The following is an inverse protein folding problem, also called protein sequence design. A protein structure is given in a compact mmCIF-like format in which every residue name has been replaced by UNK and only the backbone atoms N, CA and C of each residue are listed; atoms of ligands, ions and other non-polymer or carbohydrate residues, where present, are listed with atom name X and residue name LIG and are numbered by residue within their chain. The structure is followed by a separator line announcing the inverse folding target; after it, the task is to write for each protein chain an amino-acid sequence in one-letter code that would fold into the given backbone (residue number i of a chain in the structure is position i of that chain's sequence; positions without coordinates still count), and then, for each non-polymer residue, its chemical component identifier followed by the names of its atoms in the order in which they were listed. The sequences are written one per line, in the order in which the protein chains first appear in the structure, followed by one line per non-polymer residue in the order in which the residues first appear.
data_IF_174805979966
#
_entry.id   IF_174805979966
#
_cell.length_a   1.000
_cell.length_b   1.000
_cell.length_c   1.000
_cell.angle_alpha   90.00
_cell.angle_beta   90.00
_cell.angle_gamma   90.00
#
_symmetry.space_group_name_H-M   'P 1'
#
loop_
_entity.id
_entity.type
_entity.pdbx_description
1 polymer ?
#
# COMPACT_ATOMS: atom_id res chain seq x y z
N UNK A 1 -16.24 -16.89 49.04
CA UNK A 1 -16.71 -15.55 49.11
C UNK A 1 -18.30 -16.36 49.15
N UNK A 2 -18.74 -15.21 50.16
CA UNK A 2 -20.29 -15.66 50.18
C UNK A 2 -20.97 -15.19 49.16
N UNK A 3 -22.18 -15.73 48.33
CA UNK A 3 -22.48 -14.89 47.45
C UNK A 3 -24.40 -14.94 47.66
N UNK A 4 -24.41 -13.62 47.59
CA UNK A 4 -25.94 -12.94 47.52
C UNK A 4 -27.02 -13.88 46.63
N UNK A 5 -27.60 -14.27 47.00
CA UNK A 5 -28.80 -15.24 46.90
C UNK A 5 -29.44 -14.62 45.28
N UNK A 6 -29.12 -13.32 44.88
CA UNK A 6 -29.59 -13.39 44.06
C UNK A 6 -28.76 -13.30 42.72
N UNK A 7 -27.49 -13.38 43.49
CA UNK A 7 -26.56 -13.51 42.17
C UNK A 7 -26.41 -15.13 41.69
N UNK A 8 -26.79 -16.10 42.89
CA UNK A 8 -26.87 -17.25 42.68
C UNK A 8 -28.09 -17.31 41.83
N UNK A 9 -29.29 -16.95 41.88
CA UNK A 9 -30.25 -17.01 41.21
C UNK A 9 -30.22 -16.60 39.63
N UNK A 10 -29.34 -15.70 39.34
CA UNK A 10 -28.71 -15.44 38.00
C UNK A 10 -27.95 -16.07 37.49
N UNK A 11 -26.86 -16.98 38.03
CA UNK A 11 -26.47 -18.28 37.73
C UNK A 11 -27.31 -19.33 37.35
N UNK A 12 -28.38 -19.40 37.78
CA UNK A 12 -29.13 -20.54 37.53
C UNK A 12 -29.63 -20.00 35.99
N UNK A 13 -30.48 -19.05 36.02
CA UNK A 13 -30.84 -18.55 34.45
C UNK A 13 -30.07 -18.64 33.77
N UNK A 14 -28.49 -18.40 33.92
CA UNK A 14 -27.37 -18.90 33.00
C UNK A 14 -27.40 -20.50 32.21
N UNK A 15 -27.09 -21.41 33.37
CA UNK A 15 -27.48 -22.33 33.26
C UNK A 15 -28.68 -23.27 32.09
N UNK A 16 -30.11 -22.34 32.75
CA UNK A 16 -31.07 -22.76 31.85
C UNK A 16 -30.74 -22.55 30.07
N UNK A 17 -30.15 -21.44 30.36
CA UNK A 17 -30.13 -20.78 28.62
C UNK A 17 -29.44 -21.68 27.51
N UNK A 18 -29.97 -22.26 26.58
CA UNK A 18 -30.09 -22.96 25.40
C UNK A 18 -29.78 -21.89 24.21
N UNK A 19 -29.01 -21.76 23.74
CA UNK A 19 -28.74 -20.94 22.40
C UNK A 19 -29.89 -21.55 21.61
N UNK A 20 -30.47 -20.93 20.68
CA UNK A 20 -31.36 -21.37 19.27
C UNK A 20 -30.55 -21.69 18.25
N UNK A 21 -29.97 -22.65 17.95
CA UNK A 21 -29.61 -23.01 16.65
C UNK A 21 -30.54 -22.78 15.67
N UNK A 22 -30.46 -21.40 14.75
CA UNK A 22 -31.93 -21.28 13.75
C UNK A 22 -30.87 -21.89 12.62
N UNK A 23 -30.67 -23.42 12.16
CA UNK A 23 -30.94 -23.31 10.91
C UNK A 23 -31.30 -22.85 9.53
N UNK A 24 -31.00 -21.17 9.01
CA UNK A 24 -30.80 -20.96 8.58
C UNK A 24 -31.15 -22.06 6.85
N UNK A 25 -32.15 -22.24 6.27
CA UNK A 25 -31.90 -22.69 4.72
C UNK A 25 -31.19 -21.83 3.74
N UNK A 26 -30.06 -22.22 3.17
CA UNK A 26 -29.76 -21.52 2.45
C UNK A 26 -30.77 -21.58 0.72
N UNK A 27 -31.40 -20.66 0.67
CA UNK A 27 -32.02 -20.64 -1.06
C UNK A 27 -31.29 -20.06 -1.77
N UNK A 28 -30.53 -20.88 -2.65
CA UNK A 28 -29.60 -20.53 -3.56
C UNK A 28 -30.45 -19.89 -4.56
N UNK A 29 -30.63 -18.53 -4.33
CA UNK A 29 -31.42 -18.05 -5.66
C UNK A 29 -30.28 -17.15 -6.51
N UNK A 30 -30.56 -17.67 -7.70
CA UNK A 30 -29.46 -17.17 -9.39
C UNK A 30 -29.54 -15.63 -8.88
N UNK A 31 -28.68 -15.24 -8.99
CA UNK A 31 -28.42 -14.13 -9.52
C UNK A 31 -28.17 -13.68 -10.81
N UNK A 32 -29.42 -13.33 -11.55
CA UNK A 32 -29.91 -12.75 -12.61
C UNK A 32 -29.61 -11.37 -12.54
N UNK A 33 -28.56 -10.66 -12.94
CA UNK A 33 -28.15 -9.65 -13.17
C UNK A 33 -29.03 -8.52 -13.50
N UNK A 34 -29.54 -7.33 -13.40
CA UNK A 34 -30.70 -6.63 -14.12
C UNK A 34 -30.02 -5.92 -15.15
N UNK A 35 -28.40 -6.14 -16.11
CA UNK A 35 -27.76 -5.44 -16.59
C UNK A 35 -27.09 -6.72 -17.20
N UNK A 36 -27.20 -7.32 -18.26
CA UNK A 36 -26.05 -7.33 -19.25
C UNK A 36 -24.91 -6.49 -19.21
N UNK A 37 -23.71 -6.79 -19.14
CA UNK A 37 -22.44 -5.94 -19.94
C UNK A 37 -22.93 -5.91 -21.55
N UNK A 38 -23.16 -5.17 -22.16
CA UNK A 38 -22.85 -4.94 -23.52
C UNK A 38 -21.68 -5.29 -23.79
N UNK A 39 -20.86 -6.46 -23.60
CA UNK A 39 -19.84 -7.02 -25.01
C UNK A 39 -20.30 -6.38 -26.05
N UNK A 40 -19.70 -5.08 -26.89
CA UNK A 40 -19.87 -4.52 -28.03
C UNK A 40 -19.97 -5.89 -29.06
N UNK A 41 -20.64 -6.42 -29.67
CA UNK A 41 -20.74 -6.98 -30.87
C UNK A 41 -19.23 -7.00 -31.53
N UNK A 42 -18.53 -7.95 -32.80
CA UNK A 42 -17.33 -7.40 -33.38
C UNK A 42 -18.51 -6.71 -34.44
N UNK A 43 -17.68 -5.53 -34.72
CA UNK A 43 -17.96 -4.36 -35.34
C UNK A 43 -17.55 -4.49 -36.42
N UNK A 44 -18.44 -5.35 -37.94
CA UNK A 44 -17.81 -5.73 -39.56
C UNK A 44 -17.72 -4.48 -39.78
N UNK A 45 -16.88 -3.35 -39.64
CA UNK A 45 -16.21 -1.72 -40.30
C UNK A 45 -17.08 -2.01 -41.19
N UNK A 46 -18.43 -1.83 -41.47
CA UNK A 46 -19.00 -1.51 -42.23
C UNK A 46 -19.58 -0.43 -42.50
N UNK A 47 -18.76 1.13 -42.46
CA UNK A 47 -18.70 2.26 -42.09
C UNK A 47 -19.43 3.22 -43.88
N UNK A 48 -20.75 3.96 -43.67
CA UNK A 48 -20.67 4.50 -44.53
C UNK A 48 -19.66 5.56 -44.82
N UNK A 49 -19.30 5.82 -46.57
CA UNK A 49 -17.93 6.28 -46.28
C UNK A 49 -18.56 7.94 -46.71
N UNK A 50 -17.88 8.55 -45.92
CA UNK A 50 -17.95 9.89 -45.65
C UNK A 50 -18.54 11.07 -47.19
N UNK A 51 -19.72 11.35 -46.98
CA UNK A 51 -20.14 12.52 -47.99
C UNK A 51 -19.14 13.51 -48.83
N UNK A 52 -17.98 13.55 -48.24
CA UNK A 52 -16.94 14.36 -49.17
C UNK A 52 -15.61 13.83 -50.05
N UNK A 53 -16.03 12.29 -49.79
CA UNK A 53 -15.13 11.48 -50.58
C UNK A 53 -13.82 11.25 -49.74
N UNK A 54 -13.23 11.98 -48.69
CA UNK A 54 -12.42 11.73 -48.04
C UNK A 54 -11.96 10.35 -47.35
N UNK A 55 -10.58 9.98 -46.96
CA UNK A 55 -10.59 8.79 -46.17
C UNK A 55 -11.00 8.65 -44.85
N UNK A 56 -11.76 8.01 -44.26
CA UNK A 56 -11.88 8.35 -42.58
C UNK A 56 -11.66 7.04 -42.17
N UNK A 57 -10.72 7.84 -40.98
CA UNK A 57 -9.90 6.91 -40.46
C UNK A 57 -10.27 6.57 -38.20
N UNK A 58 -11.63 6.84 -38.46
CA UNK A 58 -12.13 6.87 -37.53
C UNK A 58 -12.21 5.11 -36.75
N UNK A 59 -11.68 4.79 -36.03
CA UNK A 59 -11.77 3.75 -35.18
C UNK A 59 -10.33 2.80 -36.17
N UNK A 60 -9.62 3.25 -36.42
CA UNK A 60 -8.04 3.19 -37.28
C UNK A 60 -6.98 3.20 -36.87
N UNK A 61 -6.78 4.67 -36.17
CA UNK A 61 -5.99 5.34 -36.35
C UNK A 61 -6.16 5.52 -34.42
N UNK A 62 -7.44 5.52 -33.70
CA UNK A 62 -7.25 5.48 -32.37
C UNK A 62 -7.83 4.44 -31.77
N UNK A 63 -6.93 3.62 -31.53
CA UNK A 63 -7.30 2.53 -30.65
C UNK A 63 -6.67 3.41 -29.40
N UNK A 64 -7.51 3.99 -28.36
CA UNK A 64 -7.72 4.82 -27.47
C UNK A 64 -8.25 3.73 -26.15
N UNK A 65 -9.09 2.95 -26.28
CA UNK A 65 -10.16 2.36 -25.63
C UNK A 65 -10.51 1.76 -24.83
N UNK A 66 -9.67 0.35 -25.98
CA UNK A 66 -9.27 -0.68 -25.63
C UNK A 66 -7.91 -1.49 -25.44
N UNK A 67 -7.51 -1.44 -24.37
CA UNK A 67 -5.91 -2.22 -24.24
C UNK A 67 -6.26 -3.89 -24.91
N UNK A 68 -5.22 -3.71 -26.51
CA UNK A 68 -5.81 -4.89 -27.75
C UNK A 68 -5.22 -5.85 -26.94
N UNK A 69 -5.21 -6.88 -27.76
CA UNK A 69 -5.18 -8.48 -27.20
C UNK A 69 -4.20 -9.18 -26.97
N UNK A 70 -3.11 -8.46 -25.86
CA UNK A 70 -2.07 -8.63 -25.60
C UNK A 70 -2.64 -9.04 -23.67
N UNK A 71 -3.04 -10.85 -24.13
CA UNK A 71 -3.54 -11.19 -23.26
C UNK A 71 -2.12 -11.63 -22.00
N UNK A 72 -2.10 -10.95 -20.58
CA UNK A 72 -1.25 -10.96 -19.66
C UNK A 72 -1.18 -12.66 -19.51
N UNK A 73 0.40 -13.15 -19.04
CA UNK A 73 0.90 -14.56 -19.19
C UNK A 73 -0.02 -14.61 -17.28
N UNK A 74 -0.47 -15.76 -17.29
CA UNK A 74 -1.24 -16.29 -16.43
C UNK A 74 -0.16 -16.35 -15.01
N UNK A 75 1.34 -16.95 -15.49
CA UNK A 75 2.36 -17.23 -14.46
C UNK A 75 2.47 -15.79 -13.59
N UNK A 76 2.93 -14.62 -14.45
CA UNK A 76 3.06 -13.16 -14.20
C UNK A 76 2.10 -13.01 -13.43
N UNK A 77 0.69 -12.72 -13.65
CA UNK A 77 -0.44 -12.63 -13.07
C UNK A 77 -0.35 -12.93 -11.61
N UNK A 78 -0.52 -14.44 -11.35
CA UNK A 78 -0.13 -15.30 -10.02
C UNK A 78 0.44 -14.58 -9.14
N UNK A 79 2.03 -14.33 -10.07
CA UNK A 79 3.12 -13.48 -9.06
C UNK A 79 2.57 -12.10 -8.54
N UNK A 80 2.09 -11.55 -9.30
CA UNK A 80 1.96 -10.31 -8.92
C UNK A 80 1.01 -9.77 -7.67
N UNK A 81 -0.44 -10.72 -7.99
CA UNK A 81 -1.60 -10.88 -7.22
C UNK A 81 -0.70 -11.09 -5.67
N UNK A 82 0.33 -12.30 -5.54
CA UNK A 82 0.94 -13.19 -4.21
C UNK A 82 1.58 -11.71 -3.81
N UNK A 83 2.74 -10.87 -4.46
CA UNK A 83 3.57 -9.85 -4.29
C UNK A 83 2.15 -8.71 -3.86
N UNK A 84 0.91 -8.29 -4.13
CA UNK A 84 0.09 -7.36 -3.60
C UNK A 84 -0.67 -8.43 -2.37
N UNK A 85 -0.65 -9.42 -1.92
CA UNK A 85 -1.14 -10.29 -0.86
C UNK A 85 -0.22 -10.12 0.08
N UNK A 86 -1.30 -9.84 1.21
CA UNK A 86 -0.60 -9.79 2.41
C UNK A 86 -0.54 -11.01 2.91
N UNK A 87 -1.33 -11.55 2.45
CA UNK A 87 -1.37 -13.43 2.79
C UNK A 87 0.02 -14.32 3.21
N UNK A 88 0.26 -15.09 3.80
CA UNK A 88 1.80 -16.25 3.74
C UNK A 88 0.70 -17.31 3.36
N UNK A 89 0.16 -17.76 3.69
CA UNK A 89 -0.33 -19.11 3.32
C UNK A 89 -1.23 -19.04 1.78
N UNK A 90 -0.07 -19.12 0.73
CA UNK A 90 -0.57 -19.47 -0.42
C UNK A 90 0.19 -20.82 -0.99
N UNK A 91 -0.21 -21.74 -1.57
CA UNK A 91 -0.02 -23.09 -1.72
C UNK A 91 1.49 -22.41 -3.00
N UNK A 92 2.05 -23.63 -3.39
CA UNK A 92 3.15 -23.76 -4.03
C UNK A 92 3.20 -22.89 -5.59
N UNK A 93 3.84 -21.79 -5.76
CA UNK A 93 4.05 -21.00 -6.89
C UNK A 93 4.10 -22.22 -8.24
N UNK A 94 3.33 -22.59 -9.04
CA UNK A 94 3.69 -22.83 -10.74
C UNK A 94 4.40 -22.27 -10.70
N UNK A 95 5.58 -21.81 -10.63
CA UNK A 95 6.83 -21.38 -12.28
C UNK A 95 6.43 -21.25 -13.63
N UNK A 96 6.10 -21.00 -14.47
CA UNK A 96 5.85 -21.55 -15.66
C UNK A 96 7.49 -21.57 -16.54
N UNK A 97 7.52 -22.62 -16.80
CA UNK A 97 9.06 -22.92 -17.16
C UNK A 97 8.44 -22.26 -18.91
N UNK A 98 9.80 -21.92 -19.43
CA UNK A 98 9.90 -21.14 -20.97
C UNK A 98 10.30 -22.45 -21.73
N UNK A 99 9.48 -23.44 -22.13
CA UNK A 99 9.65 -24.31 -22.70
C UNK A 99 10.89 -23.82 -24.03
N UNK A 100 12.23 -24.33 -24.37
CA UNK A 100 12.92 -24.36 -25.51
C UNK A 100 13.35 -22.74 -25.68
N UNK A 101 13.69 -21.68 -24.55
CA UNK A 101 14.26 -20.59 -25.15
C UNK A 101 14.96 -19.88 -26.12
N UNK A 102 15.11 -20.80 -27.20
CA UNK A 102 16.52 -20.86 -28.12
C UNK A 102 15.39 -20.58 -29.35
N UNK A 103 14.08 -21.40 -29.41
CA UNK A 103 13.30 -21.13 -30.60
C UNK A 103 12.32 -20.08 -29.93
N UNK A 104 12.06 -19.61 -28.90
CA UNK A 104 11.17 -18.29 -28.92
C UNK A 104 12.28 -17.15 -27.80
N UNK A 105 13.01 -16.57 -28.32
CA UNK A 105 13.35 -15.06 -27.55
C UNK A 105 12.19 -13.59 -27.30
N UNK A 106 11.71 -13.87 -27.79
CA UNK A 106 11.29 -12.83 -27.36
C UNK A 106 10.07 -12.69 -26.03
N UNK A 107 9.27 -14.40 -25.78
CA UNK A 107 8.92 -14.60 -24.72
C UNK A 107 9.78 -14.63 -23.93
N UNK A 108 10.90 -14.86 -23.53
CA UNK A 108 11.80 -14.99 -22.68
C UNK A 108 12.45 -13.16 -22.29
N UNK A 109 12.41 -12.29 -23.02
CA UNK A 109 12.53 -10.98 -23.18
C UNK A 109 11.53 -10.29 -22.50
N UNK A 110 10.14 -10.89 -22.99
CA UNK A 110 8.88 -10.42 -21.88
C UNK A 110 8.87 -10.85 -20.85
N UNK A 111 9.08 -12.25 -20.34
CA UNK A 111 9.31 -12.66 -19.40
C UNK A 111 10.11 -11.75 -18.42
N UNK A 112 11.23 -11.65 -18.91
CA UNK A 112 12.29 -10.93 -17.98
C UNK A 112 11.76 -9.59 -17.63
N UNK A 113 11.56 -8.44 -18.42
CA UNK A 113 11.01 -7.45 -18.47
C UNK A 113 9.72 -7.10 -17.37
N UNK A 114 9.06 -8.31 -17.25
CA UNK A 114 7.17 -8.22 -16.33
C UNK A 114 8.00 -8.79 -15.19
N UNK A 115 9.06 -9.57 -14.66
CA UNK A 115 10.15 -10.06 -13.86
C UNK A 115 10.50 -9.04 -13.03
N UNK A 116 11.32 -7.76 -13.73
CA UNK A 116 12.07 -6.47 -13.47
C UNK A 116 10.68 -5.74 -13.10
N UNK A 117 9.85 -5.46 -13.61
CA UNK A 117 8.62 -5.16 -13.50
C UNK A 117 8.11 -5.43 -11.87
N UNK A 118 7.88 -6.25 -11.80
CA UNK A 118 7.39 -6.85 -10.68
C UNK A 118 8.82 -6.58 -9.13
N UNK A 119 9.81 -6.88 -9.47
CA UNK A 119 10.84 -6.73 -8.64
C UNK A 119 11.01 -4.82 -8.60
N UNK A 120 10.77 -3.82 -9.29
CA UNK A 120 10.59 -2.53 -9.38
C UNK A 120 8.95 -1.75 -8.28
N UNK A 121 8.15 -2.68 -8.27
CA UNK A 121 6.71 -2.88 -7.46
C UNK A 121 7.22 -2.82 -5.97
N UNK A 122 8.06 -3.77 -5.72
CA UNK A 122 8.70 -4.64 -4.56
C UNK A 122 9.97 -3.12 -3.84
N UNK A 123 9.60 -2.32 -2.80
CA UNK A 123 10.19 -1.13 -1.90
C UNK A 123 11.76 -2.13 -2.29
N UNK A 124 12.51 -1.59 -2.21
CA UNK A 124 14.22 -2.34 -1.75
C UNK A 124 13.97 -1.98 -0.48
N UNK A 125 14.53 -3.31 0.12
CA UNK A 125 14.99 -3.72 1.45
C UNK A 125 15.90 -2.92 2.13
N UNK A 126 16.50 -2.10 1.52
CA UNK A 126 17.06 -0.83 2.20
C UNK A 126 17.68 0.48 0.69
N UNK A 127 17.09 1.61 1.67
CA UNK A 127 17.66 3.07 1.02
C UNK A 127 18.93 2.91 0.94
N UNK A 128 19.57 3.43 -0.11
CA UNK A 128 20.82 3.82 -0.33
C UNK A 128 20.43 5.00 -0.61
N UNK A 129 21.34 6.12 0.56
CA UNK A 129 21.13 7.42 0.09
C UNK A 129 22.68 8.15 -0.70
N UNK A 130 22.11 9.24 -1.08
CA UNK A 130 23.20 10.02 -2.05
C UNK A 130 24.24 10.09 -1.27
N UNK A 131 24.14 10.78 -0.15
CA UNK A 131 25.14 11.14 0.67
C UNK A 131 25.39 10.80 2.14
N UNK A 132 26.57 10.86 2.96
CA UNK A 132 26.46 10.22 3.91
C UNK A 132 25.26 10.72 4.79
N UNK A 133 24.75 10.12 5.30
CA UNK A 133 23.95 10.50 6.82
C UNK A 133 23.47 9.74 8.04
N UNK A 134 23.87 10.51 8.90
CA UNK A 134 24.03 9.92 10.42
C UNK A 134 22.91 8.93 10.58
N UNK A 135 23.70 8.02 11.38
CA UNK A 135 22.94 6.93 11.59
C UNK A 135 21.92 7.15 12.60
N UNK A 136 20.94 5.99 12.84
CA UNK A 136 19.92 6.31 13.46
C UNK A 136 19.95 5.91 14.83
N UNK A 137 21.23 5.02 15.49
CA UNK A 137 21.63 5.19 16.97
C UNK A 137 22.33 6.30 17.57
N UNK A 138 22.92 6.71 16.47
CA UNK A 138 23.57 8.31 16.92
C UNK A 138 22.33 9.39 16.82
N UNK A 139 21.32 9.90 16.12
CA UNK A 139 20.37 10.43 16.23
C UNK A 139 19.72 10.03 17.31
N UNK A 140 19.18 9.13 17.97
CA UNK A 140 18.67 8.69 19.27
C UNK A 140 19.49 8.37 20.87
N UNK A 141 20.92 8.97 20.98
CA UNK A 141 21.47 9.85 21.64
C UNK A 141 20.86 10.64 22.55
N UNK A 142 21.01 10.95 23.78
CA UNK A 142 20.77 12.01 24.48
C UNK A 142 21.28 13.10 24.29
N UNK A 143 20.02 14.66 23.87
CA UNK A 143 20.52 15.59 24.00
C UNK A 143 21.31 16.47 24.63
N UNK A 144 22.57 17.30 23.99
CA UNK A 144 23.42 17.66 24.66
C UNK A 144 22.49 18.86 25.82
N UNK A 145 22.75 18.55 27.52
CA UNK A 145 22.43 19.72 28.44
C UNK A 145 22.21 20.98 27.82
N UNK A 146 23.02 21.90 27.04
CA UNK A 146 22.71 22.89 26.31
C UNK A 146 21.59 23.35 25.59
N UNK A 147 21.42 21.84 25.02
CA UNK A 147 19.93 22.39 23.99
C UNK A 147 18.80 21.39 24.76
N UNK A 148 18.88 21.05 25.69
CA UNK A 148 17.45 20.50 26.37
C UNK A 148 17.20 21.76 27.68
N UNK A 149 17.93 22.62 27.68
CA UNK A 149 17.59 23.81 28.25
C UNK A 149 16.85 24.94 27.38
N UNK A 150 17.47 24.87 26.66
CA UNK A 150 16.76 25.66 25.13
C UNK A 150 15.68 25.24 25.07
N UNK A 151 15.43 23.93 24.21
CA UNK A 151 14.11 22.98 24.14
C UNK A 151 13.07 23.80 25.20
N UNK A 152 13.65 23.49 26.63
CA UNK A 152 12.67 23.62 27.54
C UNK A 152 11.96 25.37 27.60
N UNK A 153 12.88 26.18 26.87
CA UNK A 153 12.24 27.85 27.24
C UNK A 153 11.58 28.04 25.81
N UNK A 154 11.91 27.41 24.67
CA UNK A 154 11.72 27.87 23.29
C UNK A 154 10.01 27.08 22.75
N UNK A 155 9.25 27.22 22.79
CA UNK A 155 8.39 27.11 21.97
C UNK A 155 8.24 26.37 21.16
N UNK A 156 7.94 24.77 20.65
CA UNK A 156 8.75 24.34 19.25
C UNK A 156 7.88 25.28 17.93
N UNK A 157 8.58 25.40 16.76
CA UNK A 157 7.53 26.32 15.68
C UNK A 157 6.21 25.21 15.57
N UNK A 158 5.35 26.06 16.39
CA UNK A 158 3.78 25.33 15.92
C UNK A 158 3.05 26.05 14.85
N UNK A 159 2.19 25.92 14.29
CA UNK A 159 1.57 26.48 12.80
C UNK A 159 1.27 27.83 12.95
N UNK A 160 1.63 28.42 14.35
CA UNK A 160 1.27 30.10 13.88
C UNK A 160 2.68 30.59 13.33
N UNK A 161 3.45 29.55 12.74
CA UNK A 161 4.34 30.82 12.13
C UNK A 161 4.70 30.19 10.53
N UNK A 162 3.93 31.28 9.87
CA UNK A 162 3.72 32.04 8.41
C UNK A 162 4.74 31.03 7.48
N UNK A 163 4.91 29.96 7.47
CA UNK A 163 6.31 29.36 6.69
C UNK A 163 5.73 28.24 5.85
N UNK A 164 6.17 27.99 4.44
CA UNK A 164 5.98 27.12 3.65
C UNK A 164 6.35 25.69 4.15
N UNK A 165 5.70 24.59 3.68
CA UNK A 165 5.97 23.42 3.88
C UNK A 165 7.16 22.42 3.98
N UNK A 166 8.12 23.07 2.79
CA UNK A 166 9.49 23.25 2.36
C UNK A 166 10.19 23.56 3.58
N UNK A 167 10.20 24.66 3.85
CA UNK A 167 10.93 25.32 4.79
C UNK A 167 10.53 24.92 6.20
N UNK A 168 9.50 24.66 6.70
CA UNK A 168 9.19 24.01 7.83
C UNK A 168 9.80 22.67 7.84
N UNK A 169 10.01 21.64 7.33
CA UNK A 169 10.62 20.51 7.24
C UNK A 169 12.37 20.54 7.10
N UNK A 170 12.54 21.70 6.82
CA UNK A 170 14.00 21.76 6.41
C UNK A 170 14.35 22.37 7.92
N UNK A 171 13.85 23.31 8.83
CA UNK A 171 13.74 23.99 10.35
C UNK A 171 13.67 22.60 11.44
N UNK A 172 12.98 21.69 11.27
CA UNK A 172 12.65 20.39 11.86
C UNK A 172 13.61 19.27 11.67
N UNK A 173 14.19 18.88 10.28
CA UNK A 173 15.73 18.53 10.20
C UNK A 173 16.52 19.17 10.85
N UNK A 174 16.65 20.20 11.00
CA UNK A 174 17.55 21.47 11.21
C UNK A 174 18.01 21.15 12.62
N UNK A 175 16.68 21.38 13.74
CA UNK A 175 16.58 20.55 15.05
C UNK A 175 17.23 19.46 14.97
N UNK A 176 16.76 18.72 14.20
CA UNK A 176 17.15 16.82 14.75
C UNK A 176 18.58 16.84 14.60
N UNK A 177 19.55 17.97 14.10
CA UNK A 177 20.91 17.68 12.89
C UNK A 177 20.51 16.27 11.85
N UNK A 178 19.77 16.36 11.35
CA UNK A 178 20.00 15.83 9.97
C UNK A 178 20.05 16.85 8.78
N UNK A 179 20.57 16.29 8.16
CA UNK A 179 21.56 17.13 7.05
C UNK A 179 20.52 17.14 5.82
N UNK A 180 20.24 18.75 5.73
CA UNK A 180 19.35 18.68 4.16
C UNK A 180 20.38 18.87 2.80
N UNK A 181 19.49 18.09 1.87
CA UNK A 181 20.94 17.84 1.09
C UNK A 181 19.84 18.18 -0.37
N UNK A 182 20.17 17.65 -1.89
CA UNK A 182 19.01 18.29 -2.76
C UNK A 182 17.78 17.56 -2.77
N UNK A 183 17.56 16.58 -2.14
CA UNK A 183 16.13 16.10 -2.03
C UNK A 183 16.19 15.47 -0.44
N UNK A 184 14.61 16.45 -0.14
CA UNK A 184 14.22 16.27 1.27
C UNK A 184 13.95 15.16 1.50
N UNK A 185 13.60 14.58 0.66
CA UNK A 185 12.53 12.75 0.75
C UNK A 185 13.99 12.08 1.13
N UNK A 186 15.35 11.82 0.79
CA UNK A 186 16.04 11.77 2.08
C UNK A 186 16.18 11.53 3.18
N UNK A 187 16.36 13.06 3.54
CA UNK A 187 15.98 13.76 5.22
C UNK A 187 14.99 13.09 5.70
N UNK A 188 13.55 13.07 5.38
CA UNK A 188 12.32 13.30 5.65
C UNK A 188 12.12 11.42 6.21
N UNK A 189 12.75 10.43 5.26
CA UNK A 189 13.30 8.94 5.64
C UNK A 189 13.76 9.20 6.70
N UNK A 190 15.05 9.47 6.86
CA UNK A 190 15.44 9.26 8.19
C UNK A 190 14.71 9.94 9.16
N UNK A 191 14.03 11.17 9.32
CA UNK A 191 13.14 11.71 10.59
C UNK A 191 12.30 10.67 11.04
N UNK A 192 11.56 9.78 9.80
CA UNK A 192 10.27 9.15 9.94
C UNK A 192 11.30 7.71 10.50
N UNK A 193 12.19 6.95 10.12
CA UNK A 193 12.81 6.05 10.48
C UNK A 193 13.03 6.10 11.90
N UNK A 194 13.85 7.39 12.14
CA UNK A 194 14.28 7.90 13.93
C UNK A 194 12.72 7.48 14.60
N UNK A 195 11.41 8.24 14.14
CA UNK A 195 10.42 8.60 14.58
C UNK A 195 9.84 6.61 15.06
N UNK A 196 9.95 5.89 14.08
CA UNK A 196 9.34 4.61 13.95
C UNK A 196 10.32 3.42 14.87
N UNK A 197 11.89 4.23 15.38
CA UNK A 197 12.76 3.56 15.86
C UNK A 197 12.32 3.58 17.51
N UNK A 198 12.30 4.71 17.83
CA UNK A 198 11.96 5.54 18.91
C UNK A 198 10.21 5.03 19.49
N UNK A 199 9.33 4.81 18.88
CA UNK A 199 7.99 4.20 18.90
C UNK A 199 8.60 2.89 19.40
N UNK A 200 9.08 2.03 18.66
CA UNK A 200 9.18 0.67 18.78
C UNK A 200 10.05 0.90 20.28
N UNK A 201 10.92 1.47 20.72
CA UNK A 201 11.65 1.08 21.49
C UNK A 201 11.09 1.44 22.87
N UNK A 202 10.54 2.64 23.03
CA UNK A 202 9.37 3.47 23.83
C UNK A 202 8.07 3.41 23.66
N UNK A 203 7.38 1.82 24.11
CA UNK A 203 5.78 2.06 24.04
C UNK A 203 5.56 3.60 25.09
N UNK A 204 5.42 4.29 23.86
CA UNK A 204 4.48 5.97 24.67
C UNK A 204 3.33 5.51 25.44
N UNK A 205 3.56 5.77 26.90
CA UNK A 205 2.48 5.43 27.82
C UNK A 205 1.38 6.50 27.12
N UNK A 206 -0.34 5.72 27.33
CA UNK A 206 -1.60 6.44 27.10
C UNK A 206 -1.61 7.49 27.13
N UNK A 207 -1.07 8.22 28.10
CA UNK A 207 -1.21 9.56 28.43
C UNK A 207 -0.84 10.83 26.94
N UNK A 208 0.11 10.38 26.31
CA UNK A 208 0.08 11.33 25.15
C UNK A 208 -0.97 11.32 24.67
N UNK A 209 -1.84 10.33 24.19
CA UNK A 209 -3.15 10.60 23.40
C UNK A 209 -4.57 11.12 24.16
N UNK A 210 -4.26 11.34 25.66
CA UNK A 210 -5.51 12.23 26.48
C UNK A 210 -5.10 13.67 26.25
N UNK A 211 -4.42 14.41 26.13
CA UNK A 211 -3.88 15.06 25.30
C UNK A 211 -4.18 16.13 24.32
N UNK A 212 -5.04 15.47 23.17
CA UNK A 212 -5.84 16.08 22.16
C UNK A 212 -6.95 16.64 22.45
#
# INVERSE_FOLDING_TARGET
LQLSEEIEGLFQLIHCYKPKELELRTILKPFIPDFIPAVGGVDEFIKIPRPDGQPDFLGLKVVLDERGPKQSDPAVINLQLRASSMKSNLHPLQVASVENPEKNPKKLDSWINSIKELHRSKPPPSVSYSKPMPSIDKLMQEWPVELEKILTAVELPTEKLDLDIGTFSDVCCSILDIPVYKSRIESLHVMFSLFLELKNSMPFPDEWASKR
#
